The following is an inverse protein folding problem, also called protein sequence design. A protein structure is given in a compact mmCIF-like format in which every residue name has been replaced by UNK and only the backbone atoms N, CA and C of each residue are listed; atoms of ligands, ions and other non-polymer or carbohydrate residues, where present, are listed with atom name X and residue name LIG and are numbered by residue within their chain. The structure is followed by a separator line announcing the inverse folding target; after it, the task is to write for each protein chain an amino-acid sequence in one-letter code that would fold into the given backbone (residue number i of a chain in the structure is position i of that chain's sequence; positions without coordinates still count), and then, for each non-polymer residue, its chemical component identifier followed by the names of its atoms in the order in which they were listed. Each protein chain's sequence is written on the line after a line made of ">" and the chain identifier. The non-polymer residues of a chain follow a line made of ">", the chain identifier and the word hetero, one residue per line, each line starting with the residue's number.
data_IF_836536303905
#
_entry.id   IF_836536303905
#
_cell.length_a   1.000
_cell.length_b   1.000
_cell.length_c   1.000
_cell.angle_alpha   90.00
_cell.angle_beta   90.00
_cell.angle_gamma   90.00
#
_symmetry.space_group_name_H-M   'P 1'
#
loop_
_entity.id
_entity.type
_entity.pdbx_description
1 polymer ?
#
# COMPACT_ATOMS: atom_id res chain seq x y z
N UNK A 1 17.40 10.10 -6.02
CA UNK A 1 17.73 9.46 -5.06
C UNK A 1 17.37 8.25 -4.59
N UNK A 2 16.24 7.85 -5.21
CA UNK A 2 16.25 6.18 -5.09
C UNK A 2 16.97 5.80 -4.89
N UNK A 3 18.25 5.45 -6.05
CA UNK A 3 19.09 4.85 -5.85
C UNK A 3 20.57 4.35 -4.94
N UNK A 4 19.85 5.65 -3.48
CA UNK A 4 21.00 5.83 -2.89
C UNK A 4 20.00 5.21 -1.29
N UNK A 5 18.82 5.09 -0.95
CA UNK A 5 17.63 5.13 -0.93
C UNK A 5 18.33 3.35 -0.63
N UNK A 6 18.35 2.83 -1.67
CA UNK A 6 17.80 1.49 -1.85
C UNK A 6 19.64 0.70 -1.34
N UNK A 7 20.97 1.60 -1.69
CA UNK A 7 21.97 1.03 -1.14
C UNK A 7 22.27 1.49 0.63
N UNK A 8 21.70 2.93 0.98
CA UNK A 8 21.37 2.58 2.30
C UNK A 8 20.44 1.47 3.14
N UNK A 9 19.50 1.07 2.63
CA UNK A 9 18.76 0.03 3.43
C UNK A 9 19.76 -1.72 3.00
N UNK A 10 20.41 -1.27 1.76
CA UNK A 10 21.25 -2.69 1.57
C UNK A 10 22.54 -2.48 2.82
N UNK A 11 23.19 -1.50 2.83
CA UNK A 11 24.09 -1.47 4.22
C UNK A 11 23.58 -2.03 5.41
N UNK A 12 21.99 -0.84 5.90
CA UNK A 12 21.15 -1.22 7.26
C UNK A 12 21.20 -2.59 7.11
N UNK A 13 20.32 -3.28 5.76
CA UNK A 13 19.89 -4.79 6.11
C UNK A 13 21.41 -5.68 6.67
N UNK A 14 22.64 -5.34 6.49
CA UNK A 14 23.55 -6.11 6.56
C UNK A 14 24.75 -5.37 8.27
N UNK A 15 24.10 -4.16 8.30
CA UNK A 15 24.31 -3.86 9.88
C UNK A 15 22.99 -3.21 10.53
N UNK A 16 22.42 -4.19 10.93
CA UNK A 16 21.06 -3.55 11.48
C UNK A 16 20.89 -3.59 13.04
N UNK A 17 21.64 -2.39 13.44
CA UNK A 17 22.00 -2.38 15.04
C UNK A 17 22.32 -0.87 15.01
N UNK A 18 21.98 -0.49 16.53
CA UNK A 18 21.97 0.96 17.21
C UNK A 18 23.15 1.69 16.84
N UNK A 19 23.86 1.08 16.50
CA UNK A 19 25.47 2.01 16.24
C UNK A 19 25.44 2.10 15.14
N UNK A 20 25.65 1.39 14.18
CA UNK A 20 25.66 1.51 12.87
C UNK A 20 24.53 3.10 12.16
N UNK A 21 23.48 2.36 12.79
CA UNK A 21 22.51 3.46 11.93
C UNK A 21 22.70 4.77 13.07
N UNK A 22 23.27 4.73 14.44
CA UNK A 22 23.62 6.03 14.73
C UNK A 22 24.62 6.67 13.74
N UNK A 23 25.88 6.24 13.40
CA UNK A 23 26.81 6.68 12.55
C UNK A 23 26.10 6.91 11.42
N UNK A 24 25.66 5.95 11.12
CA UNK A 24 24.56 6.75 9.45
C UNK A 24 23.66 7.80 9.56
N UNK A 25 23.45 8.59 10.89
CA UNK A 25 21.90 9.00 11.11
C UNK A 25 21.28 10.11 9.92
N UNK A 26 22.41 11.18 10.14
CA UNK A 26 22.35 12.12 9.16
C UNK A 26 22.26 12.07 7.78
N UNK A 27 23.18 10.92 7.12
CA UNK A 27 22.70 10.03 5.84
C UNK A 27 20.99 9.74 5.65
N UNK A 28 20.71 8.96 6.88
CA UNK A 28 19.24 8.47 6.52
C UNK A 28 18.38 9.92 6.85
N UNK A 29 18.39 10.92 7.31
CA UNK A 29 17.48 11.76 7.51
C UNK A 29 17.45 12.76 6.63
N UNK A 30 19.04 12.98 5.78
CA UNK A 30 18.61 13.42 4.34
C UNK A 30 17.41 12.46 3.19
N UNK A 31 18.24 10.85 3.35
CA UNK A 31 17.29 10.11 2.40
C UNK A 31 15.49 10.41 2.46
N UNK A 32 15.48 10.67 3.68
CA UNK A 32 13.86 10.57 4.92
C UNK A 32 13.30 12.00 4.02
N UNK A 33 14.29 12.94 4.32
CA UNK A 33 13.94 14.36 3.35
C UNK A 33 12.72 14.12 2.21
N UNK A 34 14.17 13.70 1.73
CA UNK A 34 13.74 13.83 -0.04
C UNK A 34 13.00 12.92 -0.45
N UNK A 35 12.69 11.47 0.18
CA UNK A 35 11.60 10.81 0.20
C UNK A 35 10.55 11.24 0.52
N UNK A 36 10.06 12.25 1.24
CA UNK A 36 8.59 12.96 1.83
C UNK A 36 8.09 14.30 0.74
N UNK A 37 10.12 14.60 0.20
CA UNK A 37 9.36 15.73 -0.96
C UNK A 37 8.96 14.83 -2.12
N UNK A 38 8.84 13.60 -2.36
CA UNK A 38 8.88 12.70 -3.77
C UNK A 38 7.11 12.25 -3.32
N UNK A 39 7.21 12.07 -2.31
CA UNK A 39 5.69 11.40 -1.68
C UNK A 39 4.99 12.52 -2.32
N UNK A 40 5.57 13.58 -1.52
CA UNK A 40 4.31 14.89 -1.85
C UNK A 40 4.01 14.99 -2.85
N UNK A 41 5.15 14.52 -3.93
CA UNK A 41 4.91 15.11 -5.24
C UNK A 41 4.19 13.90 -5.99
N UNK A 42 3.99 12.41 -5.63
CA UNK A 42 3.28 11.99 -5.81
C UNK A 42 1.80 11.96 -5.53
N UNK A 43 1.59 12.46 -4.26
CA UNK A 43 0.28 13.44 -3.51
C UNK A 43 -0.39 13.96 -4.44
N UNK A 44 0.56 14.69 -4.96
CA UNK A 44 -0.36 16.04 -5.45
C UNK A 44 -0.74 15.61 -7.60
N UNK A 45 0.10 14.70 -7.56
CA UNK A 45 -0.12 14.43 -8.77
C UNK A 45 -1.28 13.38 -8.88
N UNK A 46 -1.11 12.55 -7.83
CA UNK A 46 -3.03 11.30 -7.47
C UNK A 46 -4.17 12.51 -7.58
N UNK A 47 -3.62 13.53 -6.58
CA UNK A 47 -5.13 14.13 -6.75
C UNK A 47 -5.80 14.93 -7.69
N UNK A 48 -4.82 14.87 -8.77
CA UNK A 48 -5.92 15.20 -10.09
C UNK A 48 -6.64 14.09 -10.81
N UNK A 49 -6.67 13.37 -10.24
CA UNK A 49 -7.79 12.13 -10.77
C UNK A 49 -8.05 11.43 -9.44
N UNK A 50 -7.68 11.80 -8.59
CA UNK A 50 -8.64 11.46 -6.98
C UNK A 50 -8.51 12.63 -6.26
N UNK A 51 -9.23 13.18 -6.45
CA UNK A 51 -9.27 14.56 -5.79
C UNK A 51 -9.61 14.59 -3.99
N UNK A 52 -10.13 13.43 -3.34
CA UNK A 52 -10.11 13.23 -1.97
C UNK A 52 -7.99 13.32 -1.73
N UNK A 53 -7.69 12.76 -2.67
CA UNK A 53 -6.15 12.86 -1.78
C UNK A 53 -5.42 14.60 -2.02
N UNK A 54 -6.34 15.31 -2.27
CA UNK A 54 -5.91 16.84 -1.98
C UNK A 54 -5.68 17.37 -1.03
N UNK A 55 -4.47 18.10 -0.47
CA UNK A 55 -4.06 18.29 0.74
C UNK A 55 -3.92 17.30 1.72
N UNK A 56 -3.73 16.59 1.64
CA UNK A 56 -2.60 15.42 2.26
C UNK A 56 -0.85 15.81 2.48
N UNK A 57 -0.56 15.78 3.58
CA UNK A 57 0.39 15.66 3.73
C UNK A 57 1.42 14.74 4.24
N UNK A 58 2.67 14.93 3.00
CA UNK A 58 3.75 13.50 3.01
C UNK A 58 4.27 12.76 3.90
N UNK A 59 4.62 13.92 5.33
CA UNK A 59 5.06 13.37 6.54
C UNK A 59 3.94 12.62 7.58
N UNK A 60 2.50 13.02 6.70
CA UNK A 60 1.49 11.89 7.86
C UNK A 60 1.05 10.19 6.98
N UNK A 61 1.86 10.07 5.79
CA UNK A 61 1.39 9.20 5.31
C UNK A 61 3.20 8.39 5.27
N UNK A 62 3.95 8.62 5.77
CA UNK A 62 5.38 7.87 5.67
C UNK A 62 5.49 6.73 6.97
N UNK A 63 5.86 5.91 6.98
CA UNK A 63 6.08 4.88 8.10
C UNK A 63 7.08 5.31 8.75
N UNK A 64 7.43 4.94 9.90
CA UNK A 64 8.90 5.51 10.46
C UNK A 64 9.66 4.19 10.06
N UNK A 65 11.24 4.57 10.48
CA UNK A 65 11.81 3.05 9.94
C UNK A 65 11.72 2.21 11.44
N UNK A 66 12.16 3.10 12.58
CA UNK A 66 11.79 2.06 13.90
C UNK A 66 10.91 0.34 13.99
N UNK A 67 11.19 -0.46 14.60
CA UNK A 67 10.23 -1.66 14.78
C UNK A 67 9.59 -1.57 15.94
N UNK A 68 8.78 -2.09 16.30
CA UNK A 68 8.41 -2.21 17.26
C UNK A 68 8.38 -4.20 17.69
N UNK A 69 10.15 -4.13 18.59
CA UNK A 69 10.07 -5.39 18.74
C UNK A 69 9.95 -5.76 20.01
N UNK A 70 9.09 -5.65 20.70
CA UNK A 70 8.05 -6.30 21.93
C UNK A 70 7.85 -7.72 21.67
N UNK A 71 7.07 -8.00 21.41
CA UNK A 71 6.66 -8.74 21.10
C UNK A 71 7.15 -9.77 19.72
N UNK A 72 8.15 -9.86 18.68
CA UNK A 72 8.61 -9.75 17.72
C UNK A 72 9.92 -10.78 18.35
N UNK A 73 9.61 -12.24 17.59
CA UNK A 73 10.96 -12.99 17.92
C UNK A 73 12.60 -12.46 17.03
N UNK A 74 12.51 -11.72 16.13
CA UNK A 74 13.54 -10.78 15.55
C UNK A 74 13.56 -9.49 16.14
N UNK A 75 14.62 -9.16 16.57
CA UNK A 75 15.02 -8.14 17.81
C UNK A 75 16.24 -7.02 16.68
N UNK A 76 15.94 -7.02 15.22
CA UNK A 76 16.74 -6.08 14.55
C UNK A 76 15.91 -4.67 14.77
N UNK A 77 16.49 -3.66 15.29
CA UNK A 77 15.35 -2.64 15.66
C UNK A 77 14.82 -1.93 14.56
N UNK A 78 15.85 -2.11 12.91
CA UNK A 78 15.05 -1.35 12.01
C UNK A 78 14.32 -1.67 10.79
N UNK A 79 13.62 -1.12 9.97
CA UNK A 79 12.87 -1.71 8.94
C UNK A 79 14.05 -1.50 7.80
N UNK A 80 14.16 -1.97 6.93
CA UNK A 80 14.86 -2.62 5.84
C UNK A 80 14.28 -1.39 4.38
N UNK A 81 13.17 -0.75 4.75
CA UNK A 81 12.20 -0.18 3.41
C UNK A 81 12.06 1.06 3.78
N UNK A 82 11.75 2.02 3.18
CA UNK A 82 10.85 2.97 3.19
C UNK A 82 9.57 3.28 2.49
N UNK A 83 8.98 3.29 3.18
CA UNK A 83 7.35 2.87 2.73
C UNK A 83 6.60 4.66 3.13
N UNK A 84 5.28 4.49 2.12
CA UNK A 84 4.10 5.88 2.04
C UNK A 84 2.95 5.11 2.14
N UNK A 85 2.03 5.39 2.83
CA UNK A 85 0.56 5.24 2.36
C UNK A 85 0.01 6.36 2.10
N UNK A 86 -0.69 6.76 0.94
CA UNK A 86 -1.51 7.87 0.73
C UNK A 86 -2.79 7.78 0.87
N UNK A 87 -3.68 7.82 1.50
CA UNK A 87 -4.90 7.46 1.86
C UNK A 87 -5.71 8.89 2.39
N UNK A 88 -6.83 9.24 1.78
CA UNK A 88 -7.59 10.48 2.04
C UNK A 88 -7.96 10.25 4.14
N UNK A 89 -7.89 10.96 4.52
CA UNK A 89 -8.68 11.13 6.26
C UNK A 89 -7.84 10.85 6.84
N UNK A 90 -6.69 10.47 7.29
CA UNK A 90 -5.54 10.11 7.80
C UNK A 90 -4.54 9.51 7.08
N UNK A 91 -3.71 9.95 6.16
CA UNK A 91 -2.67 8.92 5.47
C UNK A 91 -2.67 7.77 6.01
N UNK A 92 -1.65 7.50 6.27
CA UNK A 92 -0.96 5.97 7.37
C UNK A 92 -1.85 5.80 8.59
N UNK A 93 -2.67 6.28 8.64
CA UNK A 93 -3.44 5.49 9.84
C UNK A 93 -5.10 5.95 9.40
N UNK A 94 -4.77 5.98 8.15
CA UNK A 94 -6.38 5.66 7.36
C UNK A 94 -6.95 4.10 7.31
N UNK A 95 -8.27 4.22 7.15
CA UNK A 95 -8.96 2.54 7.16
C UNK A 95 -9.16 2.87 5.75
N UNK A 96 -8.82 3.62 5.13
CA UNK A 96 -9.88 3.65 3.39
C UNK A 96 -8.58 2.93 2.50
N UNK A 97 -9.35 2.75 1.30
CA UNK A 97 -8.44 2.43 0.60
C UNK A 97 -7.56 3.62 -0.05
N UNK A 98 -6.33 3.38 -0.36
CA UNK A 98 -5.30 4.20 -0.71
C UNK A 98 -4.08 4.05 -1.91
N UNK A 99 -3.22 4.75 -1.99
CA UNK A 99 -2.23 4.52 -2.33
C UNK A 99 -0.64 3.93 -1.64
N UNK A 100 -0.21 2.91 -1.91
CA UNK A 100 1.05 2.70 -1.15
C UNK A 100 2.34 2.67 -2.26
N UNK A 101 3.39 3.31 -1.73
CA UNK A 101 5.04 2.89 -2.47
C UNK A 101 5.82 2.11 -0.99
N UNK A 102 6.84 1.75 -1.52
CA UNK A 102 7.32 0.64 -0.66
C UNK A 102 8.68 0.84 -1.73
N UNK A 103 9.46 0.96 -0.97
CA UNK A 103 11.06 0.67 -1.36
C UNK A 103 12.15 0.05 -0.48
N UNK A 104 12.14 -1.20 -1.10
CA UNK A 104 13.01 -1.79 -0.32
C UNK A 104 13.96 -2.60 -1.33
N UNK A 105 15.43 -2.97 -1.04
CA UNK A 105 16.45 -3.35 -1.93
C UNK A 105 15.61 -5.31 -2.28
N UNK A 106 15.81 -5.42 -3.78
CA UNK A 106 14.80 -6.93 -4.67
C UNK A 106 13.42 -6.72 -3.96
N UNK A 107 12.77 -5.69 -3.68
CA UNK A 107 11.43 -6.02 -2.55
C UNK A 107 10.38 -4.58 -3.10
N UNK A 108 10.80 -4.00 -4.06
CA UNK A 108 10.05 -2.70 -4.57
C UNK A 108 8.82 -3.49 -4.59
N UNK A 109 7.77 -2.49 -4.31
CA UNK A 109 6.60 -2.38 -5.39
C UNK A 109 5.83 -1.16 -4.93
N UNK A 110 4.40 -1.07 -5.84
CA UNK A 110 3.35 -0.46 -6.18
C UNK A 110 2.21 -1.20 -5.46
N UNK A 111 1.47 -0.33 -4.58
CA UNK A 111 -0.11 -1.12 -4.36
C UNK A 111 -1.15 -0.53 -3.60
N UNK A 112 -2.24 -0.94 -3.59
CA UNK A 112 -3.44 -0.13 -3.20
C UNK A 112 -4.34 -1.09 -2.43
N UNK A 113 -5.46 -0.51 -1.98
CA UNK A 113 -6.74 -1.43 -1.47
C UNK A 113 -6.68 -0.83 -0.30
N UNK A 114 -7.46 -1.73 0.44
CA UNK A 114 -7.57 -2.03 1.96
C UNK A 114 -6.55 -2.92 2.75
N UNK A 115 -5.81 -2.56 3.21
CA UNK A 115 -4.57 -3.84 4.03
C UNK A 115 -4.68 -3.65 5.86
N UNK A 116 -4.90 -4.94 6.10
CA UNK A 116 -5.10 -5.41 7.34
C UNK A 116 -6.60 -4.94 7.98
N UNK A 117 -7.68 -4.53 7.28
CA UNK A 117 -9.37 -4.28 8.22
C UNK A 117 -9.19 -4.56 9.36
N UNK A 118 -10.07 -3.85 10.38
CA UNK A 118 -10.48 -4.53 11.78
C UNK A 118 -11.75 -5.51 10.60
N UNK A 119 -11.78 -6.61 11.68
CA UNK A 119 -12.82 -7.48 11.81
C UNK A 119 -14.20 -7.66 11.07
N UNK A 120 -14.59 -6.37 11.95
CA UNK A 120 -16.26 -5.49 11.56
C UNK A 120 -15.68 -4.75 10.22
N UNK A 121 -14.90 -4.01 9.61
CA UNK A 121 -14.91 -3.53 8.34
C UNK A 121 -14.79 -4.52 7.44
N UNK A 122 -13.59 -5.74 7.55
CA UNK A 122 -13.33 -6.99 6.71
C UNK A 122 -15.02 -7.58 6.22
N UNK A 123 -15.60 -7.60 7.03
CA UNK A 123 -17.10 -8.60 7.45
C UNK A 123 -18.39 -7.09 6.41
N UNK A 124 -18.19 -6.03 6.63
CA UNK A 124 -18.59 -5.33 5.81
C UNK A 124 -18.66 -5.30 4.03
N UNK A 125 -16.86 -5.08 4.14
CA UNK A 125 -16.80 -5.31 2.70
C UNK A 125 -16.80 -6.25 2.22
N UNK A 126 -16.72 -7.28 2.97
CA UNK A 126 -16.91 -8.92 2.29
C UNK A 126 -18.56 -9.00 1.87
N UNK A 127 -19.52 -8.38 2.32
CA UNK A 127 -20.96 -8.50 2.00
C UNK A 127 -21.25 -7.84 0.84
N UNK A 128 -20.74 -6.68 0.67
CA UNK A 128 -20.72 -5.46 -0.47
C UNK A 128 -19.91 -6.09 -1.41
N UNK A 129 -18.81 -6.44 -1.37
CA UNK A 129 -18.02 -7.23 -2.99
C UNK A 129 -18.73 -8.69 -3.36
N UNK A 130 -19.50 -9.24 -2.47
CA UNK A 130 -20.75 -9.95 -2.38
C UNK A 130 -21.68 -10.14 -3.27
N UNK A 131 -22.44 -8.62 -2.54
CA UNK A 131 -23.36 -8.59 -3.72
C UNK A 131 -23.36 -7.42 -4.52
N UNK A 132 -21.82 -7.15 -4.91
CA UNK A 132 -21.82 -6.68 -5.96
C UNK A 132 -20.43 -6.69 -6.42
N UNK A 133 -20.07 -8.24 -6.77
CA UNK A 133 -19.35 -9.08 -7.23
C UNK A 133 -18.86 -8.98 -8.97
N UNK A 134 -19.89 -8.79 -9.28
CA UNK A 134 -19.81 -8.77 -10.90
C UNK A 134 -19.14 -7.37 -11.07
N UNK A 135 -19.46 -6.13 -10.09
CA UNK A 135 -18.48 -4.69 -10.37
C UNK A 135 -17.43 -4.63 -10.22
N UNK A 136 -17.24 -5.70 -9.03
CA UNK A 136 -15.81 -5.71 -8.48
C UNK A 136 -14.72 -6.66 -9.64
N UNK A 137 -15.35 -7.41 -10.18
CA UNK A 137 -14.73 -8.35 -11.00
C UNK A 137 -14.47 -7.52 -12.30
N UNK A 138 -15.64 -6.82 -12.55
CA UNK A 138 -15.21 -5.88 -14.08
C UNK A 138 -14.12 -4.85 -13.59
N UNK A 139 -13.85 -4.63 -12.94
CA UNK A 139 -12.94 -3.61 -12.41
C UNK A 139 -11.41 -4.13 -12.66
N UNK A 140 -11.00 -5.53 -11.89
CA UNK A 140 -10.09 -6.39 -11.71
C UNK A 140 -9.67 -6.96 -13.19
N UNK A 141 -10.69 -6.99 -13.61
CA UNK A 141 -10.51 -7.89 -15.43
C UNK A 141 -10.13 -7.03 -16.62
N UNK A 142 -10.28 -5.44 -15.97
CA UNK A 142 -9.89 -4.43 -17.43
C UNK A 142 -8.12 -5.02 -17.73
N UNK A 143 -8.59 -5.21 -18.76
CA UNK A 143 -6.58 -5.97 -19.15
C UNK A 143 -5.46 -4.60 -18.65
N UNK A 144 -5.67 -3.50 -18.34
CA UNK A 144 -4.75 -2.93 -17.62
C UNK A 144 -4.31 -2.60 -16.45
N UNK A 145 -5.47 -2.97 -15.85
CA UNK A 145 -5.73 -3.20 -14.51
C UNK A 145 -5.06 -4.82 -14.01
N UNK A 146 -5.52 -5.90 -14.72
CA UNK A 146 -5.08 -7.08 -14.64
C UNK A 146 -3.56 -6.95 -14.54
N UNK A 147 -2.79 -6.50 -15.82
CA UNK A 147 -2.04 -6.72 -16.12
C UNK A 147 -0.75 -6.09 -15.34
N UNK A 148 -1.10 -4.85 -14.79
CA UNK A 148 -0.26 -4.06 -13.72
C UNK A 148 -0.48 -4.42 -12.13
N UNK A 149 -1.40 -5.16 -11.92
CA UNK A 149 -1.90 -5.56 -10.64
C UNK A 149 -2.64 -7.50 -10.49
N UNK A 150 -1.59 -8.32 -11.06
CA UNK A 150 -2.16 -9.80 -11.21
C UNK A 150 -2.85 -9.87 -10.05
N UNK A 151 -2.97 -9.88 -9.23
CA UNK A 151 -3.53 -10.65 -7.91
C UNK A 151 -3.48 -9.88 -6.58
N UNK A 152 -4.74 -9.95 -5.84
CA UNK A 152 -4.73 -10.25 -4.60
C UNK A 152 -3.67 -10.73 -3.65
N UNK A 153 -3.29 -9.41 -2.78
CA UNK A 153 -2.28 -9.96 -1.80
C UNK A 153 -2.99 -10.28 -0.27
N UNK A 154 -2.14 -10.66 0.59
CA UNK A 154 -2.19 -11.16 1.96
C UNK A 154 -3.06 -12.32 2.56
N UNK A 155 -3.74 -12.40 3.57
CA UNK A 155 -3.48 -13.59 4.03
C UNK A 155 -5.12 -14.12 3.19
N UNK A 156 -5.50 -15.44 2.94
CA UNK A 156 -6.46 -16.09 2.56
C UNK A 156 -6.68 -17.20 3.44
N UNK A 157 -7.99 -17.36 3.60
CA UNK A 157 -9.07 -18.36 4.38
C UNK A 157 -8.93 -19.57 3.44
N UNK A 158 -8.40 -20.54 4.58
CA UNK A 158 -8.76 -22.18 3.84
C UNK A 158 -9.99 -22.36 3.35
N UNK A 159 -11.39 -21.86 3.96
CA UNK A 159 -11.96 -22.17 3.62
C UNK A 159 -13.31 -20.70 3.43
N UNK A 160 -14.48 -21.10 2.56
CA UNK A 160 -15.14 -19.86 2.56
C UNK A 160 -15.69 -19.54 4.15
N UNK A 161 -15.70 -18.07 4.15
CA UNK A 161 -16.43 -17.46 5.24
C UNK A 161 -17.62 -17.64 5.94
N UNK A 162 -18.19 -18.19 6.92
CA UNK A 162 -19.35 -18.47 7.31
C UNK A 162 -20.69 -17.27 6.35
N UNK A 163 -21.80 -17.66 6.06
CA UNK A 163 -22.78 -16.76 6.00
C UNK A 163 -22.89 -16.96 4.22
N UNK A 164 -21.84 -17.23 3.62
CA UNK A 164 -22.01 -17.30 1.97
C UNK A 164 -22.18 -18.92 1.09
N UNK A 165 -22.91 -18.80 0.13
CA UNK A 165 -22.57 -20.33 -0.66
C UNK A 165 -21.60 -20.85 -0.53
N UNK A 166 -21.36 -22.35 -0.61
CA UNK A 166 -19.83 -22.90 -0.98
C UNK A 166 -19.48 -23.25 -1.87
N UNK A 167 -20.38 -23.12 -2.51
CA UNK A 167 -20.30 -23.04 -4.57
C UNK A 167 -20.38 -21.78 -5.08
N UNK A 168 -19.82 -20.19 -4.50
CA UNK A 168 -20.00 -19.48 -5.18
C UNK A 168 -18.66 -18.99 -6.04
N UNK A 169 -19.00 -18.71 -7.08
CA UNK A 169 -17.72 -18.77 -8.47
C UNK A 169 -16.89 -17.55 -7.92
N UNK A 170 -17.37 -16.66 -7.08
CA UNK A 170 -15.73 -15.65 -6.57
C UNK A 170 -15.29 -16.25 -5.45
N UNK A 171 -15.50 -17.44 -4.79
CA UNK A 171 -14.99 -18.00 -3.76
C UNK A 171 -13.77 -17.69 -3.23
N UNK A 172 -12.75 -17.37 -3.74
CA UNK A 172 -11.07 -16.85 -3.74
C UNK A 172 -11.51 -15.79 -3.18
N UNK A 173 -11.60 -14.50 -3.66
CA UNK A 173 -12.16 -13.53 -3.64
C UNK A 173 -12.55 -12.93 -2.29
N UNK A 174 -13.67 -13.52 -1.40
CA UNK A 174 -13.97 -13.64 -0.21
C UNK A 174 -13.30 -14.48 0.73
N UNK A 175 -12.36 -15.29 0.44
CA UNK A 175 -11.62 -15.77 1.32
C UNK A 175 -10.53 -14.72 1.71
N UNK A 176 -10.07 -13.91 1.03
CA UNK A 176 -8.82 -12.46 1.35
C UNK A 176 -9.02 -12.65 2.67
N UNK A 177 -8.14 -12.00 3.36
CA UNK A 177 -8.70 -10.99 4.65
C UNK A 177 -8.10 -9.80 4.44
N UNK A 178 -7.69 -9.34 2.68
CA UNK A 178 -7.24 -8.24 3.04
C UNK A 178 -7.49 -7.87 1.39
N UNK A 179 -7.81 -6.53 1.16
CA UNK A 179 -8.68 -6.37 -0.11
C UNK A 179 -7.32 -5.14 -0.84
N UNK A 180 -6.71 -6.04 -1.14
CA UNK A 180 -5.24 -5.02 -1.76
C UNK A 180 -4.53 -5.89 -3.08
N UNK A 181 -4.37 -4.95 -4.06
CA UNK A 181 -3.55 -5.77 -4.86
C UNK A 181 -2.06 -4.68 -5.19
N UNK A 182 -1.24 -5.66 -5.63
CA UNK A 182 0.60 -4.92 -5.76
C UNK A 182 0.71 -5.37 -6.74
N UNK A 183 1.30 -4.30 -7.47
CA UNK A 183 2.43 -4.55 -8.50
C UNK A 183 3.58 -4.64 -8.05
N UNK A 184 4.88 -5.21 -8.04
CA UNK A 184 5.87 -5.91 -7.79
C UNK A 184 6.95 -5.19 -8.91
N UNK A 185 7.74 -4.32 -8.84
CA UNK A 185 8.81 -3.54 -9.99
C UNK A 185 10.43 -3.88 -8.85
N UNK A 186 10.69 -4.28 -10.39
CA UNK A 186 12.50 -3.59 -10.33
C UNK A 186 12.94 -3.09 -9.30
N UNK A 187 14.44 -3.28 -8.43
CA UNK A 187 15.03 -1.49 -8.14
C UNK A 187 14.91 -0.48 -8.78
N UNK A 188 15.69 -0.79 -10.27
CA UNK A 188 15.72 0.02 -10.88
C UNK A 188 14.95 0.65 -11.91
N UNK A 189 13.86 0.42 -11.78
CA UNK A 189 12.17 0.63 -12.11
C UNK A 189 12.62 2.62 -11.30
N UNK A 190 12.64 2.59 -10.08
CA UNK A 190 12.56 3.67 -9.17
C UNK A 190 14.12 4.08 -9.63
N UNK A 191 15.00 3.81 -10.46
CA UNK A 191 16.01 4.81 -10.99
C UNK A 191 16.01 5.18 -12.20
N UNK A 192 14.60 5.38 -12.89
CA UNK A 192 15.24 6.06 -14.28
C UNK A 192 14.17 7.55 -13.63
N UNK A 193 14.69 8.39 -14.69
CA UNK A 193 13.91 9.44 -14.29
C UNK A 193 12.40 10.33 -14.40
N UNK A 194 11.44 8.91 -15.32
CA UNK A 194 10.06 9.16 -15.41
C UNK A 194 9.52 8.20 -14.36
N UNK A 195 10.57 7.44 -13.72
CA UNK A 195 9.68 7.01 -12.20
C UNK A 195 8.41 6.99 -12.21
N UNK A 196 8.20 8.03 -11.52
CA UNK A 196 6.80 8.75 -11.06
C UNK A 196 6.12 8.61 -11.86
N UNK A 197 6.13 9.71 -13.53
CA UNK A 197 5.04 9.42 -14.07
C UNK A 197 4.65 8.03 -14.22
N UNK A 198 5.51 7.08 -14.55
CA UNK A 198 4.91 5.62 -14.52
C UNK A 198 4.15 4.99 -13.15
N UNK A 199 4.39 5.83 -12.46
CA UNK A 199 4.18 4.71 -10.76
C UNK A 199 2.66 5.87 -11.35
N UNK A 200 2.43 6.93 -11.39
CA UNK A 200 0.96 7.34 -11.08
C UNK A 200 0.00 7.12 -12.32
N UNK A 201 0.76 6.76 -13.48
CA UNK A 201 -0.14 5.58 -14.44
C UNK A 201 -0.61 4.77 -13.68
N UNK A 202 0.24 3.89 -13.13
CA UNK A 202 -0.03 2.35 -12.47
C UNK A 202 -0.82 2.52 -11.66
N UNK A 203 -1.05 3.82 -10.73
CA UNK A 203 -2.11 4.51 -9.21
C UNK A 203 -3.02 4.92 -9.97
N UNK A 204 -2.82 5.46 -11.42
CA UNK A 204 -4.43 5.69 -11.73
C UNK A 204 -5.45 4.50 -11.91
N UNK A 205 -4.69 3.28 -12.38
CA UNK A 205 -5.71 1.82 -12.78
C UNK A 205 -6.11 1.41 -11.09
N UNK A 206 -5.80 1.53 -10.49
CA UNK A 206 -6.43 2.23 -8.59
C UNK A 206 -7.29 2.67 -8.32
N UNK A 207 -7.66 3.68 -8.85
CA UNK A 207 -8.62 4.80 -8.41
C UNK A 207 -10.04 4.25 -8.22
N UNK A 208 -10.76 3.44 -9.71
CA UNK A 208 -11.75 2.62 -9.48
C UNK A 208 -11.84 1.58 -8.14
N UNK A 209 -10.87 0.92 -8.10
CA UNK A 209 -10.90 -0.50 -6.82
C UNK A 209 -11.05 0.42 -5.87
N UNK A 210 -10.20 1.68 -5.50
CA UNK A 210 -10.36 2.36 -4.27
C UNK A 210 -11.30 2.64 -4.29
N UNK A 211 -12.23 3.29 -5.05
CA UNK A 211 -13.18 4.13 -4.80
C UNK A 211 -14.39 3.28 -4.54
N UNK A 212 -14.74 1.47 -5.13
CA UNK A 212 -15.22 0.66 -5.08
C UNK A 212 -14.77 0.77 -3.00
N UNK A 213 -13.92 0.51 -2.77
CA UNK A 213 -13.82 0.14 -1.17
C UNK A 213 -14.03 0.62 -0.71
N UNK A 214 -14.06 2.18 -0.54
CA UNK A 214 -14.43 3.26 -0.02
C UNK A 214 -15.35 3.47 0.02
N UNK A 215 -16.25 3.25 -0.80
CA UNK A 215 -18.10 3.43 -0.76
C UNK A 215 -18.46 3.12 0.74
N UNK A 216 -17.82 1.88 0.92
CA UNK A 216 -18.31 0.60 2.11
C UNK A 216 -17.47 1.42 3.07
N UNK A 217 -16.45 1.37 3.34
CA UNK A 217 -15.54 2.00 4.43
C UNK A 217 -16.19 3.26 4.99
N UNK A 218 -16.93 4.45 3.84
CA UNK A 218 -17.20 5.29 4.34
C UNK A 218 -18.54 5.22 5.37
N UNK A 219 -18.81 4.39 4.53
CA UNK A 219 -20.26 3.84 5.13
C UNK A 219 -20.23 2.81 6.93
N UNK A 220 -19.45 2.54 6.57
CA UNK A 220 -19.02 2.07 7.83
C UNK A 220 -18.73 2.78 9.02
N UNK A 221 -17.61 4.02 8.20
CA UNK A 221 -17.36 5.15 9.46
C UNK A 221 -18.41 5.82 9.74
N UNK A 222 -19.49 5.92 9.09
CA UNK A 222 -20.77 6.89 9.54
C UNK A 222 -19.94 8.16 8.58
N UNK A 223 -19.40 8.36 7.51
CA UNK A 223 -19.24 9.79 6.46
C UNK A 223 -20.23 9.66 5.48
N UNK A 224 -21.03 8.94 5.29
CA UNK A 224 -21.68 9.09 4.15
C UNK A 224 -23.18 8.89 5.02
#
# INVERSE_FOLDING_TARGET
>A
MNAEIIQFLTELRQNNNREWFQANKSRYDSLRKGFIDEVQQLIDRIALFDPEIAGLEAKDCLFRIYRDIRFSPDKTPYKIHFAAYMASCGGRGSERAGYYIHLEPGGCLLSGGVWCPPPALLKVLRIDIYENVEDFVAIMEKPAFKKTYPTMEGEVLKRMPAGYPSDFKYDEILRHKDFSVVSYKPDEFFFEPDWMDKAVEDFKLLYPFNQFLNYTVDEYLGRV
#
